data_IF_995258686992
#
_entry.id   IF_995258686992
#
_cell.length_a   1.000
_cell.length_b   1.000
_cell.length_c   1.000
_cell.angle_alpha   90.00
_cell.angle_beta   90.00
_cell.angle_gamma   90.00
#
_symmetry.space_group_name_H-M   'P 1'
#
loop_
_entity.id
_entity.type
_entity.pdbx_description
1 polymer ?
#
# COMPACT_ATOMS: atom_id res chain seq x y z
N UNK A 1 4.22 21.52 7.55
CA UNK A 1 2.59 20.73 7.82
C UNK A 1 2.44 21.32 8.83
N UNK A 2 1.18 21.20 9.15
CA UNK A 2 0.26 21.85 10.80
C UNK A 2 -0.73 20.65 10.83
N UNK A 3 -1.03 20.33 12.06
CA UNK A 3 -2.24 19.81 13.05
C UNK A 3 -3.40 20.56 12.80
N UNK A 4 -4.48 21.00 12.40
CA UNK A 4 -5.67 21.93 12.45
C UNK A 4 -6.84 21.83 12.59
N UNK A 5 -7.96 22.12 12.03
CA UNK A 5 -8.96 22.10 11.69
C UNK A 5 -9.10 22.67 10.07
N UNK A 6 -10.23 21.74 9.03
CA UNK A 6 -9.95 22.29 7.78
C UNK A 6 -9.40 22.62 7.21
N UNK A 7 -9.18 24.09 6.79
CA UNK A 7 -8.18 24.47 5.97
C UNK A 7 -7.00 25.43 6.82
N UNK A 8 -6.92 25.39 8.77
CA UNK A 8 -6.04 25.21 8.83
C UNK A 8 -4.78 24.40 8.86
N UNK A 9 -5.27 23.30 8.56
CA UNK A 9 -4.37 21.77 8.46
C UNK A 9 -3.42 22.28 7.16
N UNK A 10 -2.28 21.57 6.97
CA UNK A 10 -1.55 20.93 6.14
C UNK A 10 -0.83 20.46 5.51
N UNK A 11 -0.90 19.54 5.05
CA UNK A 11 -0.47 18.46 4.08
C UNK A 11 1.00 18.69 2.76
N UNK A 12 2.01 17.50 2.85
CA UNK A 12 2.54 17.15 2.21
C UNK A 12 2.68 16.18 1.10
N UNK A 13 2.51 16.29 0.17
CA UNK A 13 2.13 15.41 -0.69
C UNK A 13 1.41 13.83 -0.18
N UNK A 14 0.22 14.63 0.25
CA UNK A 14 -0.51 13.14 0.83
C UNK A 14 -0.89 12.04 -0.61
N UNK A 15 -0.48 10.63 -0.01
CA UNK A 15 -0.41 9.55 -1.01
C UNK A 15 -1.50 8.40 -0.67
N UNK A 16 -1.61 8.05 0.24
CA UNK A 16 -2.65 7.02 0.50
C UNK A 16 -3.67 7.43 2.05
N UNK A 17 -4.96 7.12 1.26
CA UNK A 17 -5.70 7.45 2.23
C UNK A 17 -6.64 6.17 2.73
N UNK A 18 -7.37 6.04 4.22
CA UNK A 18 -8.21 5.28 4.07
C UNK A 18 -9.49 5.33 5.56
N UNK A 19 -9.99 4.64 5.81
CA UNK A 19 -11.38 5.18 6.74
C UNK A 19 -11.22 3.80 7.98
N UNK A 20 -12.04 4.02 9.35
CA UNK A 20 -12.03 2.96 10.10
C UNK A 20 -13.74 3.48 10.68
N UNK A 21 -14.87 3.95 9.74
CA UNK A 21 -16.09 4.40 9.94
C UNK A 21 -16.46 6.25 10.45
N UNK A 22 -15.50 6.23 11.62
CA UNK A 22 -15.42 8.26 12.14
C UNK A 22 -14.19 9.28 11.44
N UNK A 23 -13.22 8.56 11.04
CA UNK A 23 -11.97 8.80 10.79
C UNK A 23 -11.46 8.25 9.58
N UNK A 24 -11.00 9.37 8.60
CA UNK A 24 -9.96 9.15 8.32
C UNK A 24 -8.05 8.77 8.51
N UNK A 25 -7.96 8.27 7.43
CA UNK A 25 -6.15 8.35 8.08
C UNK A 25 -5.42 8.39 6.72
N UNK A 26 -4.56 9.40 6.70
CA UNK A 26 -3.52 9.80 5.14
C UNK A 26 -2.04 9.46 6.01
N UNK A 27 -1.42 8.80 4.51
CA UNK A 27 -0.23 8.48 4.47
C UNK A 27 0.25 10.11 3.87
N UNK A 28 0.93 11.01 5.25
CA UNK A 28 1.14 12.98 4.76
C UNK A 28 3.02 12.18 4.16
N UNK A 29 3.03 11.91 2.72
CA UNK A 29 4.55 11.11 2.16
C UNK A 29 5.60 11.67 2.75
N UNK A 30 5.71 13.27 2.10
CA UNK A 30 6.81 13.89 1.99
C UNK A 30 6.96 14.81 3.40
N UNK A 31 6.07 14.87 4.79
CA UNK A 31 6.05 15.36 6.10
C UNK A 31 6.63 13.95 6.62
N UNK A 32 6.41 12.62 5.99
CA UNK A 32 6.73 11.58 6.85
C UNK A 32 6.20 10.77 8.20
N UNK A 33 4.44 11.52 7.91
CA UNK A 33 3.73 11.17 9.45
C UNK A 33 2.52 10.39 8.40
N UNK A 34 1.77 9.68 9.47
CA UNK A 34 0.48 9.60 9.52
C UNK A 34 -0.31 10.11 10.04
N UNK A 35 -1.48 10.77 9.02
CA UNK A 35 -2.32 11.80 9.51
C UNK A 35 -3.91 10.91 10.01
N UNK A 36 -4.42 11.69 10.72
CA UNK A 36 -6.28 11.41 11.20
C UNK A 36 -7.01 12.23 11.09
N UNK A 37 -7.74 12.20 10.87
CA UNK A 37 -9.25 13.62 10.14
C UNK A 37 -10.26 12.40 10.69
N UNK A 38 -10.55 13.42 12.14
CA UNK A 38 -12.29 13.26 12.55
C UNK A 38 -13.19 14.01 11.26
N UNK A 39 -13.70 12.55 10.92
CA UNK A 39 -14.78 13.15 9.59
C UNK A 39 -16.08 14.52 10.43
N UNK A 40 -16.29 14.16 10.96
CA UNK A 40 -17.83 15.03 11.46
C UNK A 40 -17.19 16.03 11.89
N UNK A 41 -16.11 16.86 11.69
CA UNK A 41 -15.28 17.72 12.45
C UNK A 41 -14.71 18.54 12.02
N UNK A 42 -13.47 17.62 10.64
CA UNK A 42 -12.27 18.08 10.15
C UNK A 42 -11.14 18.32 10.53
N UNK A 43 -10.95 18.04 12.03
CA UNK A 43 -9.95 18.11 13.16
C UNK A 43 -9.13 17.06 12.49
N UNK A 44 -7.95 17.84 12.06
CA UNK A 44 -6.77 16.86 11.52
C UNK A 44 -5.54 17.09 12.73
N UNK A 45 -4.83 15.64 12.81
CA UNK A 45 -3.83 15.46 13.98
C UNK A 45 -2.92 14.73 13.21
N UNK A 46 -1.56 14.62 13.84
CA UNK A 46 -0.51 13.26 13.73
C UNK A 46 -0.83 12.52 14.81
N UNK A 47 -0.89 11.71 14.16
CA UNK A 47 -1.35 10.02 14.69
C UNK A 47 0.07 9.51 14.97
N UNK A 48 0.40 9.72 14.29
CA UNK A 48 2.01 8.80 14.26
C UNK A 48 3.27 9.66 13.26
N UNK A 49 4.56 9.48 13.78
CA UNK A 49 5.59 9.68 12.48
C UNK A 49 5.53 10.89 12.96
N UNK A 50 7.46 11.19 12.59
CA UNK A 50 8.29 12.63 12.97
C UNK A 50 8.94 13.35 11.61
N UNK A 51 10.49 12.80 11.93
CA UNK A 51 10.93 12.93 11.05
C UNK A 51 11.33 11.62 10.22
N UNK A 52 12.01 12.13 8.77
CA UNK A 52 12.24 11.06 7.75
C UNK A 52 13.43 9.76 8.95
N UNK A 53 12.95 8.72 8.75
CA UNK A 53 14.07 8.02 8.94
C UNK A 53 13.22 6.05 9.11
N UNK A 54 13.74 5.74 10.10
CA UNK A 54 13.65 4.65 10.38
C UNK A 54 13.34 4.53 11.78
N UNK A 55 12.33 4.34 12.62
CA UNK A 55 12.52 3.41 14.08
C UNK A 55 10.96 2.69 14.29
N UNK A 56 11.43 1.67 14.86
CA UNK A 56 10.38 0.43 15.14
C UNK A 56 10.30 0.63 16.65
N UNK A 57 9.17 -0.42 17.54
CA UNK A 57 8.61 -0.22 18.70
C UNK A 57 8.27 1.40 19.04
N UNK A 58 8.13 2.71 18.14
CA UNK A 58 7.86 3.77 18.44
C UNK A 58 6.46 4.22 18.95
N UNK A 59 5.77 4.70 19.45
CA UNK A 59 4.69 5.37 20.08
C UNK A 59 4.55 6.47 19.16
N UNK A 60 3.33 7.13 18.48
CA UNK A 60 2.48 8.62 18.23
C UNK A 60 3.77 9.33 17.67
N UNK A 61 4.50 10.48 17.73
CA UNK A 61 5.58 11.38 17.24
C UNK A 61 6.75 10.69 17.65
N UNK A 62 7.05 9.91 18.41
CA UNK A 62 8.55 8.96 18.61
C UNK A 62 8.72 8.01 17.41
N UNK A 63 7.49 7.06 16.82
CA UNK A 63 7.86 6.82 15.56
C UNK A 63 8.65 7.58 14.01
N UNK A 64 9.35 6.62 13.26
CA UNK A 64 9.65 7.52 12.16
C UNK A 64 9.59 6.45 10.67
N UNK A 65 8.74 7.02 9.94
CA UNK A 65 8.60 6.96 8.43
C UNK A 65 9.63 7.33 7.01
N UNK A 66 9.77 6.42 6.34
CA UNK A 66 10.16 7.27 5.29
C UNK A 66 9.75 6.95 3.97
N UNK A 67 9.12 8.21 2.96
CA UNK A 67 7.72 8.72 2.44
C UNK A 67 6.89 6.82 2.78
N UNK A 68 5.88 7.57 3.60
CA UNK A 68 4.84 6.64 3.67
C UNK A 68 4.04 6.27 2.78
N UNK A 69 3.81 5.14 1.17
CA UNK A 69 3.07 5.32 0.16
C UNK A 69 1.56 5.17 0.55
N UNK A 70 1.10 3.75 0.57
CA UNK A 70 -0.57 3.01 0.79
C UNK A 70 -0.58 2.88 2.26
N UNK A 71 -1.91 2.97 2.94
CA UNK A 71 -2.27 2.50 3.84
C UNK A 71 -3.81 2.32 3.84
N UNK A 72 -3.94 0.98 4.93
CA UNK A 72 -5.13 0.48 5.30
C UNK A 72 -5.32 0.16 6.19
N UNK A 73 -6.69 -0.62 6.50
CA UNK A 73 -7.12 -0.35 8.27
C UNK A 73 -8.30 -1.76 8.16
N UNK A 74 -7.96 -2.31 9.55
CA UNK A 74 -8.57 -3.30 9.85
C UNK A 74 -10.07 -3.00 10.74
N UNK A 75 -9.86 -1.64 11.15
CA UNK A 75 -10.32 -1.06 12.30
C UNK A 75 -10.42 -1.12 13.74
N UNK A 76 -9.32 -1.30 13.37
CA UNK A 76 -8.04 -1.50 14.87
C UNK A 76 -6.64 -1.41 14.67
N UNK A 77 -6.35 -1.66 13.82
CA UNK A 77 -4.70 -1.13 12.97
C UNK A 77 -5.30 -0.70 11.88
N UNK A 78 -3.87 0.32 12.03
CA UNK A 78 -3.49 0.29 10.42
C UNK A 78 -2.41 -0.06 9.84
N UNK A 79 -2.33 -0.51 8.63
CA UNK A 79 -1.05 -1.00 8.11
C UNK A 79 -0.59 -0.34 7.07
N UNK A 80 0.79 0.25 7.14
CA UNK A 80 1.33 1.06 5.89
C UNK A 80 2.77 0.95 5.79
N UNK A 81 2.64 1.26 3.88
CA UNK A 81 3.48 0.59 3.09
C UNK A 81 4.42 1.41 3.62
N UNK A 82 5.93 1.70 4.08
CA UNK A 82 6.38 2.36 4.48
C UNK A 82 7.44 3.02 3.18
N UNK A 83 7.35 3.06 2.25
CA UNK A 83 7.92 2.55 0.79
C UNK A 83 9.48 2.53 0.66
N UNK A 84 9.95 4.01 1.40
CA UNK A 84 11.62 3.93 1.16
C UNK A 84 12.18 3.31 2.33
N UNK A 85 11.55 2.87 3.40
CA UNK A 85 12.09 1.67 4.33
C UNK A 85 11.53 0.59 4.13
N UNK A 86 10.84 -0.19 3.19
CA UNK A 86 10.60 -1.55 2.35
C UNK A 86 10.25 -2.13 3.26
N UNK A 87 9.00 -1.67 4.28
CA UNK A 87 8.56 -2.18 5.26
C UNK A 87 7.46 -2.21 5.56
N UNK A 88 6.58 -3.17 6.09
CA UNK A 88 5.04 -2.93 6.02
C UNK A 88 4.92 -2.78 7.99
N UNK A 89 4.38 -1.86 7.84
CA UNK A 89 4.39 -1.27 9.17
C UNK A 89 2.51 -1.25 9.77
N UNK A 90 2.72 -1.98 11.23
CA UNK A 90 1.69 -1.82 11.98
C UNK A 90 1.28 -0.44 12.73
N UNK A 91 0.21 0.07 13.00
CA UNK A 91 -0.31 1.24 13.48
C UNK A 91 -1.27 0.38 14.58
N UNK A 92 -1.27 0.79 16.13
CA UNK A 92 -2.52 0.47 16.69
C UNK A 92 -3.54 1.55 16.74
N UNK A 93 -4.31 1.76 16.19
CA UNK A 93 -5.05 2.95 16.31
C UNK A 93 -5.35 3.52 17.85
N UNK A 94 -5.84 2.81 18.69
CA UNK A 94 -5.84 3.29 19.81
C UNK A 94 -5.03 4.18 20.62
N UNK A 95 -3.61 3.33 20.63
CA UNK A 95 -2.38 4.21 21.15
C UNK A 95 -1.24 4.85 20.36
N UNK A 96 -1.27 4.48 19.30
CA UNK A 96 -0.50 5.35 17.91
C UNK A 96 0.48 3.83 17.83
N UNK A 97 0.97 2.91 18.99
CA UNK A 97 1.85 2.40 19.15
C UNK A 97 2.53 1.88 17.35
N UNK A 98 3.41 2.01 17.02
CA UNK A 98 4.10 1.34 15.75
C UNK A 98 4.83 0.29 15.58
N UNK A 99 4.88 -0.60 14.64
CA UNK A 99 5.72 -1.66 14.95
C UNK A 99 6.15 -2.18 13.41
N UNK A 100 7.42 -3.00 13.16
CA UNK A 100 7.16 -3.46 11.59
C UNK A 100 6.23 -4.87 11.74
N UNK A 101 5.53 -5.07 11.01
CA UNK A 101 4.66 -6.32 10.37
C UNK A 101 5.36 -7.55 9.75
N UNK A 102 6.44 -6.62 8.43
CA UNK A 102 6.94 -7.30 7.64
C UNK A 102 8.07 -6.21 7.20
N UNK A 103 9.03 -7.13 6.58
CA UNK A 103 10.82 -6.19 5.63
C UNK A 103 11.10 -5.47 6.68
N UNK A 104 11.99 -5.08 6.29
CA UNK A 104 13.61 -4.28 6.67
C UNK A 104 13.96 -3.12 5.98
N UNK A 105 15.10 -2.52 6.27
CA UNK A 105 15.64 -1.54 5.21
C UNK A 105 16.25 -1.92 4.22
N UNK A 106 16.90 -3.45 4.24
CA UNK A 106 17.34 -4.27 3.19
C UNK A 106 16.25 -4.25 1.93
N UNK A 107 16.74 -3.51 0.90
CA UNK A 107 15.38 -4.11 -0.24
C UNK A 107 16.04 -5.76 -0.83
N UNK A 108 14.75 -6.38 -1.40
CA UNK A 108 15.03 -7.53 -2.08
C UNK A 108 13.40 -8.03 -1.76
N UNK A 109 13.30 -9.19 -2.57
CA UNK A 109 12.05 -10.09 -2.96
C UNK A 109 11.70 -11.05 -1.78
N UNK A 110 12.79 -11.39 -1.02
CA UNK A 110 12.57 -13.18 -0.21
C UNK A 110 11.06 -13.08 0.30
N UNK A 111 10.77 -13.89 0.30
CA UNK A 111 9.90 -14.61 0.97
C UNK A 111 10.18 -15.29 2.80
N UNK A 112 9.38 -14.67 3.56
CA UNK A 112 9.71 -15.17 4.90
C UNK A 112 8.76 -14.65 5.99
N UNK A 113 9.10 -14.93 7.07
CA UNK A 113 8.23 -14.24 8.09
C UNK A 113 8.85 -12.93 8.76
N UNK A 114 7.71 -11.83 9.04
CA UNK A 114 8.08 -10.45 9.71
C UNK A 114 9.51 -9.66 9.15
N UNK A 115 10.36 -9.18 9.88
CA UNK A 115 11.39 -8.60 9.42
C UNK A 115 12.64 -9.56 8.64
N UNK A 116 12.34 -10.61 8.71
CA UNK A 116 13.52 -11.58 7.45
C UNK A 116 12.76 -11.26 6.49
N UNK A 117 11.55 -10.93 6.05
CA UNK A 117 11.30 -10.47 4.48
C UNK A 117 11.95 -9.75 3.76
N UNK A 118 11.30 -9.61 2.46
CA UNK A 118 12.46 -8.50 2.14
C UNK A 118 11.08 -8.07 1.16
N UNK A 119 10.98 -6.76 0.71
CA UNK A 119 10.52 -6.03 -0.49
C UNK A 119 11.18 -4.64 -0.66
N UNK A 120 10.92 -4.09 -2.09
CA UNK A 120 11.57 -3.21 -2.65
C UNK A 120 10.39 -1.51 -3.06
N UNK A 121 10.77 -0.94 -2.34
CA UNK A 121 9.88 0.25 -2.41
C UNK A 121 8.06 -0.54 -2.09
N UNK A 122 7.78 -0.98 -1.19
CA UNK A 122 6.16 -1.63 -1.46
C UNK A 122 5.44 -0.15 -1.41
N UNK A 123 4.13 -0.04 -2.43
CA UNK A 123 3.68 1.35 -2.54
C UNK A 123 2.36 0.77 -2.10
N UNK A 124 1.22 0.68 -3.02
CA UNK A 124 -0.09 0.40 -2.63
C UNK A 124 -0.56 -1.13 -1.66
N UNK A 125 -1.33 -0.87 -0.85
CA UNK A 125 -1.66 -1.90 0.11
C UNK A 125 -3.27 -2.45 0.77
N UNK A 126 -3.49 -3.25 0.55
CA UNK A 126 -4.74 -3.57 1.13
C UNK A 126 -5.42 -4.49 2.11
N UNK A 127 -6.36 -4.62 2.38
CA UNK A 127 -6.56 -5.95 3.53
C UNK A 127 -8.08 -6.72 2.67
N UNK A 128 -7.88 -8.14 3.24
CA UNK A 128 -9.16 -8.31 3.22
C UNK A 128 -9.84 -9.00 4.90
N UNK A 129 -9.33 -8.43 5.30
CA UNK A 129 -9.43 -8.54 7.34
C UNK A 129 -8.13 -9.27 7.86
N UNK A 130 -7.76 -10.68 6.92
CA UNK A 130 -7.18 -11.71 7.27
C UNK A 130 -5.82 -11.43 6.73
N UNK A 131 -5.64 -11.18 5.73
CA UNK A 131 -4.38 -11.23 5.08
C UNK A 131 -4.51 -9.84 4.37
N UNK A 132 -2.87 -8.83 4.12
CA UNK A 132 -2.84 -7.84 3.39
C UNK A 132 -2.24 -8.10 2.27
N UNK A 133 -2.28 -7.24 1.32
CA UNK A 133 -1.88 -7.40 -0.31
C UNK A 133 -1.14 -6.00 -0.86
N UNK A 134 0.28 -6.22 -0.92
CA UNK A 134 1.30 -5.44 -1.49
C UNK A 134 1.56 -5.27 -2.91
N UNK A 135 1.72 -4.45 -3.21
CA UNK A 135 2.07 -4.45 -4.81
C UNK A 135 3.70 -3.25 -4.38
N UNK A 136 4.75 -4.41 -4.45
CA UNK A 136 5.42 -4.45 -4.23
C UNK A 136 6.54 -4.01 -5.53
N UNK A 137 6.13 -2.56 -5.37
CA UNK A 137 6.61 -1.86 -7.05
C UNK A 137 8.00 -2.25 -7.85
N UNK A 138 9.06 -2.23 -6.84
CA UNK A 138 10.20 -2.22 -7.30
C UNK A 138 10.79 -3.85 -8.22
N UNK A 139 9.47 -5.03 -7.07
CA UNK A 139 10.10 -6.12 -7.58
C UNK A 139 9.23 -6.07 -9.07
N UNK A 140 8.15 -5.82 -8.77
CA UNK A 140 7.26 -6.13 -10.10
C UNK A 140 6.13 -7.36 -9.36
N UNK A 141 6.24 -7.60 -8.26
CA UNK A 141 5.31 -8.52 -7.25
C UNK A 141 3.96 -7.77 -6.63
N UNK A 142 3.32 -8.82 -6.81
CA UNK A 142 2.29 -8.61 -5.58
C UNK A 142 2.20 -9.74 -4.32
N UNK A 143 2.49 -9.11 -3.48
CA UNK A 143 2.90 -9.89 -2.30
C UNK A 143 1.87 -9.49 -1.19
N UNK A 144 1.52 -11.35 -0.75
CA UNK A 144 0.51 -11.91 0.37
C UNK A 144 1.46 -11.79 1.82
N UNK A 145 0.45 -11.22 2.83
CA UNK A 145 1.13 -11.29 3.99
C UNK A 145 -0.03 -11.64 4.79
N UNK A 146 -0.13 -12.79 6.01
CA UNK A 146 -1.00 -13.15 6.69
C UNK A 146 -0.75 -12.25 8.41
N UNK A 147 -2.03 -11.48 8.45
CA UNK A 147 -1.89 -10.16 9.47
C UNK A 147 -1.08 -11.32 11.01
N UNK A 148 -1.81 -11.99 11.52
CA UNK A 148 -1.33 -12.77 12.51
C UNK A 148 -0.76 -13.40 12.76
N UNK A 149 0.35 -13.68 11.52
CA UNK A 149 1.77 -14.47 11.36
C UNK A 149 2.64 -13.65 11.04
N UNK A 150 2.62 -12.87 10.05
CA UNK A 150 3.59 -12.25 9.65
C UNK A 150 4.43 -12.80 8.31
N UNK A 151 3.64 -14.15 8.21
CA UNK A 151 4.21 -14.60 6.82
C UNK A 151 3.95 -13.89 5.51
N UNK A 152 5.08 -13.89 4.97
CA UNK A 152 5.02 -13.18 3.50
C UNK A 152 4.94 -14.26 2.09
N UNK A 153 4.40 -13.86 1.10
CA UNK A 153 4.48 -14.71 0.13
C UNK A 153 4.49 -14.04 -1.00
N UNK A 154 5.29 -14.43 -2.34
CA UNK A 154 4.50 -13.88 -3.22
C UNK A 154 3.62 -14.94 -4.18
N UNK A 155 2.11 -13.37 -4.37
CA UNK A 155 1.00 -13.88 -4.68
C UNK A 155 0.72 -14.12 -5.44
N UNK A 156 1.49 -13.13 -6.57
CA UNK A 156 1.26 -12.69 -8.03
C UNK A 156 2.66 -12.02 -8.67
N UNK A 157 2.82 -12.40 -9.80
CA UNK A 157 3.79 -11.68 -10.72
C UNK A 157 5.52 -12.48 -10.34
N UNK A 158 6.38 -12.09 -11.26
CA UNK A 158 7.59 -12.88 -11.27
C UNK A 158 8.56 -11.56 -11.65
N UNK A 159 9.16 -11.88 -13.06
CA UNK A 159 9.70 -10.18 -13.65
C UNK A 159 9.03 -9.19 -14.27
N UNK A 160 9.44 -8.29 -14.44
CA UNK A 160 9.28 -7.12 -15.26
C UNK A 160 8.53 -7.66 -16.44
N UNK A 161 7.45 -6.69 -16.69
CA UNK A 161 6.50 -7.21 -18.06
C UNK A 161 5.49 -7.41 -17.68
N UNK A 162 4.31 -7.71 -19.13
CA UNK A 162 3.22 -8.09 -19.13
C UNK A 162 2.53 -9.61 -19.77
N UNK A 163 2.01 -10.13 -18.59
CA UNK A 163 1.36 -11.58 -18.89
C UNK A 163 0.34 -11.65 -18.08
N UNK A 164 -0.96 -12.40 -18.41
CA UNK A 164 -2.09 -12.68 -18.13
C UNK A 164 -2.02 -13.85 -17.91
N UNK A 165 -1.80 -14.80 -16.50
CA UNK A 165 -1.63 -15.72 -15.97
C UNK A 165 -1.98 -15.97 -14.71
N UNK A 166 -1.43 -17.47 -14.25
CA UNK A 166 -2.14 -17.60 -12.68
C UNK A 166 -0.74 -17.77 -11.62
N UNK A 167 -1.04 -16.91 -10.86
CA UNK A 167 0.02 -16.65 -9.59
C UNK A 167 1.48 -15.89 -10.17
N UNK A 168 2.53 -16.62 -9.80
CA UNK A 168 3.66 -16.30 -10.31
C UNK A 168 4.34 -16.74 -11.75
N UNK A 169 3.12 -16.88 -12.60
CA UNK A 169 3.69 -16.99 -14.07
C UNK A 169 2.72 -15.47 -14.83
N UNK A 170 1.89 -15.39 -14.00
CA UNK A 170 1.67 -13.33 -14.95
C UNK A 170 2.70 -12.68 -14.20
N UNK A 171 2.93 -11.74 -15.07
CA UNK A 171 3.83 -10.84 -15.05
C UNK A 171 3.37 -9.32 -15.06
N UNK A 172 3.43 -8.19 -13.96
CA UNK A 172 3.51 -6.67 -13.88
C UNK A 172 4.89 -6.16 -14.22
N UNK A 173 4.49 -4.78 -14.33
CA UNK A 173 5.79 -3.60 -14.88
C UNK A 173 5.03 -2.62 -13.70
N UNK A 174 6.10 -2.51 -12.63
CA UNK A 174 6.18 -1.14 -11.65
C UNK A 174 4.28 -1.31 -10.92
N UNK A 175 3.64 -2.65 -10.42
CA UNK A 175 2.09 -2.20 -10.06
C UNK A 175 2.23 -0.89 -8.40
N UNK A 176 1.34 -0.14 -8.84
CA UNK A 176 1.18 0.83 -7.53
C UNK A 176 0.09 0.65 -6.99
N UNK A 177 -0.89 0.74 -7.43
CA UNK A 177 -2.53 1.07 -6.36
C UNK A 177 -2.71 -0.44 -6.74
N UNK A 178 -3.40 -0.85 -4.91
CA UNK A 178 -4.09 -1.92 -5.29
C UNK A 178 -5.51 -1.66 -4.00
N UNK A 179 -6.40 -2.49 -4.81
CA UNK A 179 -7.66 -2.60 -3.88
C UNK A 179 -8.20 -3.43 -3.78
N UNK A 180 -9.67 -4.05 -2.92
CA UNK A 180 -10.31 -5.36 -2.70
C UNK A 180 -11.32 -4.78 -3.05
N UNK A 181 -12.25 -5.77 -3.33
CA UNK A 181 -13.61 -5.90 -3.08
C UNK A 181 -13.87 -7.04 -2.13
N UNK A 182 -13.05 -8.02 -1.63
CA UNK A 182 -13.11 -9.07 -0.29
C UNK A 182 -12.76 -10.54 -1.73
N UNK A 183 -12.96 -10.25 -2.99
CA UNK A 183 -12.74 -11.56 -3.74
C UNK A 183 -12.17 -11.49 -5.07
N UNK A 184 -12.26 -10.28 -5.46
CA UNK A 184 -10.60 -9.71 -6.02
C UNK A 184 -9.87 -8.55 -5.94
N UNK A 185 -8.29 -8.47 -6.13
CA UNK A 185 -7.97 -7.80 -6.09
C UNK A 185 -7.51 -6.59 -7.34
N UNK A 186 -7.99 -5.49 -7.43
CA UNK A 186 -7.54 -4.37 -8.40
C UNK A 186 -6.42 -3.85 -8.58
N UNK A 187 -5.34 -3.92 -9.25
CA UNK A 187 -3.69 -3.69 -9.48
C UNK A 187 -4.22 -2.55 -10.50
N UNK A 188 -3.53 -1.29 -10.29
CA UNK A 188 -2.96 -0.04 -11.01
C UNK A 188 -1.54 -0.84 -11.75
N UNK A 189 -1.21 -1.75 -12.70
CA UNK A 189 -0.08 -1.97 -13.36
C UNK A 189 0.45 -1.01 -14.20
N UNK A 190 1.04 0.27 -13.10
CA UNK A 190 1.46 1.10 -14.13
C UNK A 190 2.67 1.60 -15.23
N UNK A 191 4.01 0.65 -14.70
CA UNK A 191 4.54 0.61 -16.23
C UNK A 191 3.81 0.06 -17.17
N UNK A 192 2.74 -0.90 -17.53
CA UNK A 192 1.91 -1.46 -17.96
C UNK A 192 0.69 -0.80 -18.79
N UNK A 193 0.66 0.35 -18.19
CA UNK A 193 -1.05 1.44 -18.26
C UNK A 193 -2.15 0.26 -18.60
N UNK A 194 -2.53 -0.46 -17.56
CA UNK A 194 -3.52 -1.39 -17.37
C UNK A 194 -3.82 -1.06 -16.17
N UNK A 195 -5.22 -1.95 -15.85
CA UNK A 195 -5.80 -2.20 -14.54
C UNK A 195 -5.94 -3.69 -14.72
N UNK A 196 -5.26 -4.12 -13.55
CA UNK A 196 -5.19 -5.74 -13.68
C UNK A 196 -6.31 -6.44 -12.68
N UNK A 197 -7.00 -7.59 -12.79
CA UNK A 197 -7.75 -8.20 -11.31
C UNK A 197 -7.17 -9.33 -11.61
N UNK A 198 -7.33 -9.80 -10.21
CA UNK A 198 -6.59 -10.85 -9.41
C UNK A 198 -7.82 -11.61 -8.74
N UNK A 199 -8.04 -12.58 -9.19
CA UNK A 199 -9.32 -13.49 -8.29
C UNK A 199 -8.86 -14.14 -7.05
N UNK A 200 -8.49 -13.86 -5.96
CA UNK A 200 -7.96 -13.89 -4.69
C UNK A 200 -7.96 -15.15 -4.59
N UNK A 201 -9.20 -16.45 -4.72
CA UNK A 201 -9.21 -17.77 -4.42
C UNK A 201 -8.13 -18.63 -5.69
N UNK A 202 -8.09 -18.10 -6.31
CA UNK A 202 -7.58 -18.92 -7.64
C UNK A 202 -6.15 -18.32 -8.12
N UNK A 203 -5.88 -16.96 -7.65
CA UNK A 203 -4.88 -16.20 -8.11
C UNK A 203 -4.88 -16.09 -9.81
N UNK A 204 -5.65 -16.27 -10.26
CA UNK A 204 -5.63 -15.84 -12.03
C UNK A 204 -5.70 -14.57 -11.95
N UNK A 205 -4.92 -14.10 -13.12
CA UNK A 205 -4.50 -12.66 -13.18
C UNK A 205 -5.32 -12.20 -14.91
N UNK A 206 -6.26 -11.29 -14.92
CA UNK A 206 -6.42 -10.59 -15.95
C UNK A 206 -5.86 -9.68 -16.52
N UNK A 207 -6.41 -8.58 -17.49
CA UNK A 207 -6.59 -7.65 -17.28
C UNK A 207 -8.29 -7.45 -18.10
N UNK A 208 -8.30 -6.21 -17.02
CA UNK A 208 -9.79 -5.81 -16.73
C UNK A 208 -9.87 -4.43 -17.59
N UNK A 209 -8.56 -3.46 -17.42
CA UNK A 209 -8.95 -2.28 -18.56
C UNK A 209 -7.59 -1.90 -19.04
N UNK A 210 -6.91 -1.39 -19.87
CA UNK A 210 -6.28 -0.44 -20.46
C UNK A 210 -5.67 -1.27 -22.03
N UNK A 211 -5.07 -0.30 -22.73
CA UNK A 211 -4.60 -0.88 -24.03
C UNK A 211 -2.99 -1.72 -23.74
N UNK A 212 -2.15 -0.71 -22.80
CA UNK A 212 -0.83 -1.34 -22.26
C UNK A 212 -0.38 0.05 -23.40
N UNK A 213 -0.48 0.54 -24.29
CA UNK A 213 -0.08 2.22 -24.66
C UNK A 213 -0.77 3.31 -23.53
N UNK A 214 0.28 4.29 -23.49
CA UNK A 214 -0.04 5.37 -22.55
C UNK A 214 -0.72 6.52 -23.51
N UNK A 215 -1.93 7.00 -22.76
CA UNK A 215 -2.62 7.86 -23.20
C UNK A 215 -3.95 8.14 -22.35
N UNK A 216 -5.27 8.60 -23.04
CA UNK A 216 -6.28 9.76 -22.50
C UNK A 216 -7.98 9.35 -22.76
N UNK A 217 -7.63 7.69 -23.88
CA UNK A 217 -8.54 7.90 -24.40
C UNK A 217 -9.78 6.99 -23.62
N UNK A 218 -11.24 7.02 -23.50
CA UNK A 218 -12.05 6.62 -23.20
C UNK A 218 -12.20 5.08 -23.80
N UNK A 219 -12.67 4.20 -23.27
CA UNK A 219 -13.02 2.60 -23.78
C UNK A 219 -13.52 1.58 -23.39
N UNK A 220 -14.04 1.01 -23.66
CA UNK A 220 -14.35 -0.54 -22.66
C UNK A 220 -13.25 -1.40 -22.94
N UNK A 221 -12.96 -1.64 -21.44
CA UNK A 221 -11.75 -2.70 -21.07
C UNK A 221 -10.76 -2.13 -22.36
N UNK A 222 -10.04 -3.14 -22.80
CA UNK A 222 -8.58 -2.44 -23.36
C UNK A 222 -8.78 -2.05 -24.68
N UNK A 223 -10.13 -1.30 -24.71
CA UNK A 223 -9.90 -0.11 -25.65
C UNK A 223 -9.48 1.43 -25.01
N UNK A 224 -9.65 1.45 -23.72
CA UNK A 224 -9.03 2.30 -23.14
C UNK A 224 -7.93 3.15 -23.13
N UNK A 225 -7.64 3.83 -22.79
CA UNK A 225 -5.74 4.00 -22.81
C UNK A 225 -5.21 4.72 -21.53
N UNK A 226 -4.60 4.44 -20.72
CA UNK A 226 -4.14 5.26 -19.13
C UNK A 226 -2.44 5.49 -19.45
N UNK A 227 -2.33 6.75 -18.97
CA UNK A 227 -1.15 7.51 -18.25
C UNK A 227 -0.70 7.45 -16.60
N UNK A 228 0.59 6.14 -17.03
CA UNK A 228 1.12 6.53 -14.87
C UNK A 228 1.81 7.69 -14.58
#
# INVERSE_FOLDING_TARGET
SADGTGTAARFRYPKGITKDGSNLYVADADNHWIRKIVISTGVVTTLAGSSRGFQDNGTGTSAKFYKPGGITSDGTNLYVADSNNNTIRKIVISTGAVTTLAGSTTQGSTNATGTSARFRTPYGITTDGTNLYVADTNNHLIRKIVISTGVVTTFAGSSSGFADATGTSAKFKNPQKIITDGTNLYVGDSGNHKIRKIVISTGVVTTLAGSGTAGTTDGTGTAATFNS
#
